data_IF_532116182164
#
_entry.id   IF_532116182164
#
_cell.length_a   1.000
_cell.length_b   1.000
_cell.length_c   1.000
_cell.angle_alpha   90.00
_cell.angle_beta   90.00
_cell.angle_gamma   90.00
#
_symmetry.space_group_name_H-M   'P 1'
#
loop_
_entity.id
_entity.type
_entity.pdbx_description
1 polymer ?
#
# COMPACT_ATOMS: atom_id res chain seq x y z
N UNK A 1 -10.11 1.84 9.35
CA UNK A 1 -9.37 0.68 10.35
C UNK A 1 -8.43 1.72 10.92
N UNK A 2 -8.32 1.59 12.14
CA UNK A 2 -7.99 2.81 13.20
C UNK A 2 -6.89 1.52 13.73
N UNK A 3 -5.67 2.37 13.62
CA UNK A 3 -4.05 1.86 14.14
C UNK A 3 -3.66 0.93 13.71
N UNK A 4 -3.68 0.75 12.21
CA UNK A 4 -3.02 -0.55 11.65
C UNK A 4 -1.72 -0.14 11.69
N UNK A 5 -1.32 0.63 11.98
CA UNK A 5 0.49 0.49 12.43
C UNK A 5 0.54 1.47 13.51
N UNK A 6 1.15 1.06 14.87
CA UNK A 6 1.83 2.04 15.85
C UNK A 6 3.01 1.74 16.12
N UNK A 7 3.66 2.49 16.16
CA UNK A 7 5.40 2.29 16.37
C UNK A 7 6.06 3.15 14.99
N UNK A 8 7.24 2.59 14.64
CA UNK A 8 7.73 2.67 13.36
C UNK A 8 6.59 3.38 12.01
N UNK A 9 6.64 4.56 11.72
CA UNK A 9 6.02 4.60 10.29
C UNK A 9 7.39 3.82 9.15
N UNK A 10 6.43 3.00 8.26
CA UNK A 10 7.05 2.64 7.23
C UNK A 10 7.27 3.64 6.26
N UNK A 11 8.33 3.30 4.91
CA UNK A 11 8.26 4.58 4.22
C UNK A 11 7.48 4.32 2.70
N UNK A 12 6.79 2.82 2.76
CA UNK A 12 5.76 2.16 1.92
C UNK A 12 4.84 1.42 2.07
N UNK A 13 3.76 1.72 2.16
CA UNK A 13 2.31 1.04 1.97
C UNK A 13 1.48 0.45 0.90
N UNK A 14 1.49 -0.80 0.80
CA UNK A 14 0.65 -1.16 -0.47
C UNK A 14 -0.28 -2.16 0.62
N UNK A 15 -1.30 -1.81 -0.74
CA UNK A 15 -2.74 -2.54 -0.13
C UNK A 15 -3.56 -3.02 -0.95
N UNK A 16 -4.11 -4.50 -0.57
CA UNK A 16 -4.88 -5.18 -1.52
C UNK A 16 -6.01 -5.56 -1.05
N UNK A 17 -7.19 -5.75 -1.63
CA UNK A 17 -8.36 -6.86 -1.17
C UNK A 17 -8.90 -7.77 -1.73
N UNK A 18 -8.82 -8.75 -1.24
CA UNK A 18 -9.10 -10.23 -1.24
C UNK A 18 -9.97 -11.00 -0.65
N UNK A 19 -10.34 -11.74 -0.88
CA UNK A 19 -11.96 -12.78 -1.06
C UNK A 19 -11.31 -13.53 0.46
N UNK A 20 -11.64 -13.41 1.46
CA UNK A 20 -11.62 -14.27 2.62
C UNK A 20 -11.69 -15.25 1.97
N UNK A 21 -12.41 -16.10 1.95
CA UNK A 21 -12.04 -17.82 1.52
C UNK A 21 -10.90 -18.10 0.84
N UNK A 22 -10.88 -16.82 -0.41
CA UNK A 22 -9.30 -16.96 -1.05
C UNK A 22 -8.10 -17.01 -0.02
N UNK A 23 -8.20 -16.00 0.48
CA UNK A 23 -6.92 -15.77 1.34
C UNK A 23 -6.86 -16.63 2.64
N UNK A 24 -7.95 -17.52 2.95
CA UNK A 24 -7.80 -18.52 3.87
C UNK A 24 -7.62 -20.19 3.40
N UNK A 25 -7.51 -20.54 2.07
CA UNK A 25 -6.52 -21.41 1.08
C UNK A 25 -7.85 -22.22 0.55
N UNK A 26 -9.25 -21.84 -0.13
CA UNK A 26 -9.89 -22.45 -0.90
C UNK A 26 -9.42 -22.53 -2.45
N UNK A 27 -9.19 -23.62 -2.62
CA UNK A 27 -8.60 -24.37 -3.74
C UNK A 27 -9.16 -24.12 -4.80
N UNK A 28 -10.21 -23.37 -5.00
CA UNK A 28 -10.82 -23.06 -6.19
C UNK A 28 -11.07 -21.34 -6.37
N UNK A 29 -10.37 -20.91 -5.21
CA UNK A 29 -10.10 -19.53 -5.51
C UNK A 29 -8.25 -19.18 -6.00
N UNK A 30 -8.60 -17.84 -5.86
CA UNK A 30 -6.46 -17.42 -6.61
C UNK A 30 -6.50 -16.25 -5.38
N UNK A 31 -5.95 -16.59 -4.34
CA UNK A 31 -5.69 -15.47 -3.26
C UNK A 31 -4.75 -14.69 -3.74
N UNK A 32 -4.27 -14.43 -4.87
CA UNK A 32 -3.20 -13.18 -5.48
C UNK A 32 -4.85 -12.37 -6.38
N UNK A 33 -5.71 -12.66 -6.61
CA UNK A 33 -6.98 -12.19 -7.19
C UNK A 33 -7.03 -10.44 -6.62
N UNK A 34 -6.21 -9.51 -6.53
CA UNK A 34 -6.65 -8.52 -5.70
C UNK A 34 -7.68 -7.66 -6.42
N UNK A 35 -9.20 -7.43 -5.91
CA UNK A 35 -10.46 -6.89 -6.58
C UNK A 35 -10.49 -5.89 -6.19
N UNK A 36 -11.15 -4.81 -6.94
CA UNK A 36 -11.21 -3.85 -6.65
C UNK A 36 -12.52 -3.41 -5.84
N UNK A 37 -13.41 -4.18 -5.65
CA UNK A 37 -14.45 -4.19 -4.47
C UNK A 37 -15.54 -3.11 -4.98
N UNK A 38 -15.44 -2.19 -6.15
CA UNK A 38 -16.23 -0.74 -6.09
C UNK A 38 -15.96 -0.09 -4.81
N UNK A 39 -14.43 -0.35 -4.58
CA UNK A 39 -14.10 1.28 -3.83
C UNK A 39 -14.02 2.32 -4.66
N UNK A 40 -14.18 3.43 -3.86
CA UNK A 40 -14.55 5.25 -4.47
C UNK A 40 -14.01 5.91 -3.77
N UNK A 41 -13.28 5.40 -2.58
CA UNK A 41 -12.48 6.52 -1.84
C UNK A 41 -11.57 5.31 -0.57
N UNK A 42 -10.36 5.95 -0.72
CA UNK A 42 -8.94 5.76 -0.45
C UNK A 42 -8.43 6.45 0.24
N UNK A 43 -8.15 6.35 1.48
CA UNK A 43 -7.11 7.25 1.82
C UNK A 43 -6.06 6.84 3.31
N UNK A 44 -4.79 7.48 3.41
CA UNK A 44 -4.30 7.22 4.57
C UNK A 44 -4.47 8.32 5.66
N UNK A 45 -4.48 8.17 6.88
CA UNK A 45 -4.06 8.93 8.05
C UNK A 45 -2.45 8.55 8.92
N UNK A 46 -1.78 9.32 8.81
CA UNK A 46 -0.43 9.20 9.44
C UNK A 46 -0.46 10.29 10.48
N UNK A 47 -0.78 10.51 11.74
CA UNK A 47 -0.41 11.26 12.91
C UNK A 47 -2.05 12.31 12.56
N UNK A 48 -3.26 11.44 11.66
CA UNK A 48 -4.37 12.61 11.86
C UNK A 48 -4.12 13.38 10.43
N UNK A 49 -2.87 13.70 9.70
CA UNK A 49 -2.71 14.13 8.17
C UNK A 49 -2.96 12.90 7.34
N UNK A 50 -4.02 13.38 6.78
CA UNK A 50 -4.19 12.99 5.48
C UNK A 50 -3.12 12.48 4.43
N UNK A 51 -2.72 11.16 3.60
CA UNK A 51 -2.02 10.89 2.25
C UNK A 51 -2.77 10.07 1.55
N UNK A 52 -3.16 10.21 0.58
CA UNK A 52 -2.23 11.21 -0.16
C UNK A 52 -3.27 12.62 0.24
N UNK A 53 -2.51 14.08 -0.06
CA UNK A 53 -3.38 15.13 0.17
C UNK A 53 -4.91 15.10 -0.24
N UNK A 54 -5.02 14.85 -1.47
CA UNK A 54 -6.59 14.58 -2.30
C UNK A 54 -6.41 12.83 -1.95
N UNK A 55 -7.54 12.12 -1.03
CA UNK A 55 -8.00 11.04 -1.44
C UNK A 55 -8.45 10.60 -2.77
N UNK A 56 -7.73 9.08 -3.10
CA UNK A 56 -8.00 8.43 -4.31
C UNK A 56 -9.52 8.52 -4.16
N UNK A 57 -10.27 8.83 -5.36
CA UNK A 57 -11.50 8.93 -5.82
C UNK A 57 -11.61 7.98 -6.62
N UNK A 58 -12.35 6.80 -6.79
CA UNK A 58 -11.88 5.77 -8.01
C UNK A 58 -13.73 5.57 -8.46
N UNK A 59 -13.34 5.24 -9.52
CA UNK A 59 -15.04 4.70 -10.34
C UNK A 59 -14.48 3.56 -10.82
N UNK A 60 -14.89 2.23 -10.34
CA UNK A 60 -14.68 1.10 -11.40
C UNK A 60 -15.60 0.46 -11.84
N UNK A 61 -16.87 1.28 -12.09
CA UNK A 61 -18.15 1.41 -12.73
C UNK A 61 -18.03 1.85 -13.96
N UNK A 62 -19.15 2.74 -14.47
CA UNK A 62 -19.26 3.37 -15.75
C UNK A 62 -18.51 4.14 -16.17
N UNK A 63 -17.80 5.09 -15.79
CA UNK A 63 -17.18 5.79 -15.94
C UNK A 63 -15.24 5.49 -16.13
N UNK A 64 -15.12 4.11 -15.35
CA UNK A 64 -14.03 4.01 -15.61
C UNK A 64 -12.65 4.75 -15.05
N UNK A 65 -12.82 5.45 -13.91
CA UNK A 65 -12.30 6.82 -13.76
C UNK A 65 -11.27 5.79 -11.90
N UNK A 66 -10.36 5.07 -12.50
CA UNK A 66 -9.46 4.69 -11.92
C UNK A 66 -8.17 4.78 -12.20
N UNK A 67 -7.61 6.18 -12.88
CA UNK A 67 -6.50 6.53 -13.45
C UNK A 67 -5.25 6.83 -12.58
N UNK A 68 -5.75 7.66 -11.67
CA UNK A 68 -5.04 7.83 -10.41
C UNK A 68 -4.27 7.04 -9.43
N UNK A 69 -5.50 6.07 -8.94
CA UNK A 69 -5.19 5.08 -8.66
C UNK A 69 -4.06 3.75 -8.94
N UNK A 70 -4.66 3.77 -10.53
CA UNK A 70 -3.77 2.76 -10.92
C UNK A 70 -2.21 3.69 -10.97
N UNK A 71 -1.73 4.84 -11.45
CA UNK A 71 -0.96 5.55 -11.63
C UNK A 71 -0.09 5.41 -10.20
N UNK A 72 -0.61 5.12 -8.87
CA UNK A 72 -0.22 4.78 -7.47
C UNK A 72 0.71 3.51 -7.38
N UNK A 73 0.77 2.62 -8.10
CA UNK A 73 1.35 1.42 -8.71
C UNK A 73 2.44 1.63 -8.85
N UNK A 74 3.08 2.48 -10.38
CA UNK A 74 3.83 3.14 -10.81
C UNK A 74 4.66 3.86 -10.08
N UNK A 75 4.06 4.97 -9.46
CA UNK A 75 4.79 6.09 -8.17
C UNK A 75 5.35 5.94 -7.33
N UNK A 76 4.55 4.78 -6.32
CA UNK A 76 4.76 4.73 -4.89
C UNK A 76 5.76 3.30 -5.45
N UNK A 77 5.62 2.44 -6.56
CA UNK A 77 6.93 1.61 -6.55
C UNK A 77 8.21 2.32 -7.23
N UNK A 78 7.99 3.29 -7.30
CA UNK A 78 9.26 4.35 -8.54
C UNK A 78 9.51 3.66 -9.64
N UNK A 79 8.78 2.66 -10.40
CA UNK A 79 9.05 2.38 -11.51
C UNK A 79 8.21 3.62 -12.74
N UNK A 80 7.95 4.40 -11.71
CA UNK A 80 7.71 5.43 -12.78
C UNK A 80 8.51 6.37 -13.77
N UNK A 81 9.74 6.18 -13.41
CA UNK A 81 10.94 6.70 -14.29
C UNK A 81 11.62 5.93 -14.65
N UNK A 82 11.75 4.21 -14.50
CA UNK A 82 12.65 3.62 -15.02
C UNK A 82 12.16 3.03 -16.31
N UNK A 83 12.79 2.39 -16.99
CA UNK A 83 12.75 1.76 -18.75
C UNK A 83 12.42 0.44 -17.89
N UNK A 84 11.82 -0.18 -17.08
CA UNK A 84 10.76 -0.98 -16.53
C UNK A 84 9.29 -0.67 -15.91
N UNK A 85 8.53 -2.07 -16.29
CA UNK A 85 7.22 -1.96 -16.32
C UNK A 85 6.70 -3.18 -15.20
N UNK A 86 5.48 -3.29 -14.40
CA UNK A 86 5.31 -4.00 -13.67
C UNK A 86 4.20 -5.54 -14.33
N UNK A 87 4.21 -4.87 -15.87
CA UNK A 87 2.73 -6.14 -16.34
C UNK A 87 2.12 -6.13 -16.23
N UNK A 88 1.37 -4.96 -15.73
CA UNK A 88 -0.04 -5.20 -15.37
C UNK A 88 -0.15 -3.76 -16.10
N UNK A 89 -1.35 -4.10 -16.92
CA UNK A 89 -2.15 -3.18 -18.06
C UNK A 89 -3.38 -2.55 -17.18
N UNK A 90 -3.65 -1.47 -17.84
CA UNK A 90 -4.57 -0.58 -16.71
C UNK A 90 -5.94 -1.70 -17.07
N UNK A 91 -6.53 -2.43 -17.72
CA UNK A 91 -7.21 -3.52 -17.98
C UNK A 91 -7.49 -4.57 -16.92
N UNK A 92 -6.20 -4.97 -16.54
CA UNK A 92 -6.09 -5.90 -16.14
C UNK A 92 -5.95 -5.65 -14.34
N UNK A 93 -5.65 -4.19 -14.18
CA UNK A 93 -5.47 -3.26 -13.01
C UNK A 93 -7.09 -3.58 -12.27
N UNK A 94 -7.92 -3.35 -13.27
CA UNK A 94 -9.41 -3.20 -13.08
C UNK A 94 -10.05 -4.89 -12.58
N UNK A 95 -9.45 -5.84 -13.38
CA UNK A 95 -9.73 -6.74 -13.55
C UNK A 95 -9.23 -7.96 -12.29
N UNK A 96 -8.33 -7.48 -11.66
CA UNK A 96 -7.66 -8.31 -10.27
C UNK A 96 -5.94 -8.15 -10.04
N UNK A 97 -5.87 -7.15 -10.41
CA UNK A 97 -4.35 -6.56 -10.23
C UNK A 97 -4.59 -5.19 -9.22
N UNK A 98 -5.68 -4.76 -8.66
CA UNK A 98 -5.68 -3.62 -7.58
C UNK A 98 -5.01 -3.43 -6.68
N UNK A 99 -3.52 -3.39 -6.82
CA UNK A 99 -2.76 -2.81 -5.47
C UNK A 99 -3.01 -1.19 -5.37
N UNK A 100 -3.14 -0.71 -4.19
CA UNK A 100 -2.83 0.74 -4.13
C UNK A 100 -1.47 0.92 -3.24
N UNK A 101 -0.72 1.78 -3.64
CA UNK A 101 0.58 1.97 -3.29
C UNK A 101 1.09 3.65 -3.11
N UNK A 102 1.59 3.48 -1.65
CA UNK A 102 1.26 4.69 -0.56
C UNK A 102 2.93 4.91 -0.48
N UNK A 103 3.29 6.36 -0.92
CA UNK A 103 5.00 6.66 -0.75
C UNK A 103 5.02 7.65 0.45
N UNK A 104 5.67 7.44 1.84
CA UNK A 104 5.84 7.94 2.96
C UNK A 104 6.66 8.81 2.88
N UNK A 105 7.39 8.12 2.14
CA UNK A 105 8.57 9.01 2.45
C UNK A 105 8.63 11.07 2.19
N UNK A 106 9.18 11.78 2.88
CA UNK A 106 8.49 13.26 2.45
C UNK A 106 9.30 14.02 1.07
N UNK A 107 9.99 13.02 0.34
CA UNK A 107 10.69 13.57 -0.51
C UNK A 107 9.97 12.35 -1.60
N UNK A 108 8.98 11.54 -1.56
CA UNK A 108 8.73 11.01 -2.29
C UNK A 108 9.67 9.97 -3.16
N UNK A 109 10.79 9.35 -2.28
CA UNK A 109 12.31 8.46 -2.88
C UNK A 109 12.22 7.23 -1.98
N UNK A 110 10.83 6.75 -1.96
CA UNK A 110 11.14 5.51 -1.42
C UNK A 110 11.44 4.13 -2.01
N UNK A 111 11.92 4.32 -3.12
CA UNK A 111 12.62 3.63 -4.17
C UNK A 111 14.00 4.52 -4.54
N UNK A 112 14.48 5.19 -3.87
CA UNK A 112 15.96 6.19 -3.69
C UNK A 112 16.52 5.06 -2.50
N UNK A 113 18.08 4.71 -2.44
CA UNK A 113 18.63 4.17 -2.24
C UNK A 113 20.27 4.72 -1.52
N UNK A 114 19.99 6.17 -2.43
CA UNK A 114 21.26 6.97 -1.85
C UNK A 114 21.29 7.50 -1.01
N UNK A 115 20.22 8.08 -0.37
CA UNK A 115 20.15 8.74 1.07
C UNK A 115 18.74 8.02 1.92
N UNK A 116 19.35 8.28 3.07
CA UNK A 116 18.29 7.82 4.33
C UNK A 116 17.02 8.46 4.75
N UNK A 117 16.31 8.48 4.53
CA UNK A 117 14.94 9.10 5.06
C UNK A 117 15.08 8.94 6.69
N UNK A 118 14.83 9.90 7.24
CA UNK A 118 14.48 10.39 9.09
C UNK A 118 13.53 9.12 9.58
N UNK A 119 14.06 7.73 10.00
CA UNK A 119 13.26 7.27 10.87
C UNK A 119 12.07 8.04 11.67
N UNK A 120 10.63 7.69 11.51
CA UNK A 120 9.74 8.51 12.13
C UNK A 120 9.11 7.62 13.26
N UNK A 121 8.30 7.97 14.02
CA UNK A 121 7.07 7.05 14.93
C UNK A 121 5.96 7.70 14.98
N UNK A 122 4.60 7.27 14.71
CA UNK A 122 3.59 7.51 14.93
C UNK A 122 2.35 6.12 14.28
N UNK A 123 1.76 6.84 14.41
CA UNK A 123 0.11 5.88 13.94
C UNK A 123 -0.46 6.15 12.61
N UNK A 124 -0.80 5.02 11.62
CA UNK A 124 -1.10 5.13 10.72
C UNK A 124 -3.06 4.46 10.79
N UNK A 125 -3.37 4.86 9.56
CA UNK A 125 -5.27 4.68 9.55
C UNK A 125 -5.48 4.57 8.82
N UNK A 126 -6.26 3.56 8.16
CA UNK A 126 -6.70 3.18 6.94
C UNK A 126 -8.19 3.94 6.94
N UNK A 127 -8.58 4.78 6.13
CA UNK A 127 -10.11 4.98 5.67
C UNK A 127 -10.79 4.26 3.82
N UNK A 128 -11.27 3.85 3.89
CA UNK A 128 -11.63 3.17 2.89
C UNK A 128 -13.28 3.29 2.55
N UNK A 129 -13.59 3.44 1.26
CA UNK A 129 -15.74 3.52 1.29
C UNK A 129 -15.51 2.60 0.01
N UNK A 130 -16.84 1.85 -0.12
CA UNK A 130 -17.10 0.93 -0.97
C UNK A 130 -18.25 1.64 -2.01
N UNK A 131 -18.49 1.84 -2.95
CA UNK A 131 -19.79 2.12 -3.36
C UNK A 131 -20.71 0.99 -3.59
N UNK A 132 -20.91 -0.12 -3.07
CA UNK A 132 -22.23 -1.28 -2.95
C UNK A 132 -21.61 -1.97 -1.68
N UNK A 133 -22.75 -2.40 -1.15
CA UNK A 133 -22.21 -3.24 -0.07
C UNK A 133 -21.64 -4.37 -0.60
N UNK A 134 -20.58 -5.06 0.56
CA UNK A 134 -19.75 -6.35 0.04
C UNK A 134 -20.60 -7.20 0.31
N UNK A 135 -20.76 -8.39 -0.79
CA UNK A 135 -21.10 -9.67 -0.65
C UNK A 135 -21.04 -10.18 -0.19
N UNK A 136 -19.06 -10.50 0.30
CA UNK A 136 -18.73 -11.47 1.00
C UNK A 136 -17.93 -10.59 1.92
N UNK A 137 -17.53 -11.60 2.52
CA UNK A 137 -16.22 -11.09 3.96
C UNK A 137 -14.53 -10.73 2.51
N UNK A 138 -14.32 -9.26 3.08
CA UNK A 138 -13.12 -9.10 2.55
C UNK A 138 -11.83 -9.00 3.23
N UNK A 139 -10.78 -9.43 2.77
CA UNK A 139 -9.67 -9.34 3.94
C UNK A 139 -8.53 -7.97 3.18
N UNK A 140 -8.69 -7.10 4.31
CA UNK A 140 -7.69 -5.86 3.37
C UNK A 140 -6.15 -6.44 3.98
N UNK A 141 -5.25 -6.47 2.95
CA UNK A 141 -4.01 -6.90 3.09
C UNK A 141 -3.18 -5.46 3.10
N UNK A 142 -2.66 -5.48 4.26
CA UNK A 142 -1.77 -4.45 3.99
C UNK A 142 0.12 -5.05 4.49
N UNK A 143 0.82 -4.31 3.30
CA UNK A 143 2.37 -4.75 3.12
C UNK A 143 2.80 -3.39 3.37
N UNK A 144 3.90 -3.14 4.65
CA UNK A 144 4.63 -2.27 5.30
C UNK A 144 6.23 -2.62 5.40
N UNK A 145 6.78 -1.56 4.44
CA UNK A 145 8.14 -1.59 3.71
C UNK A 145 9.22 -0.31 4.95
N UNK A 146 10.02 -0.85 5.62
CA UNK A 146 10.94 -0.15 6.80
C UNK A 146 11.89 0.16 6.09
N UNK A 147 12.43 0.99 6.30
CA UNK A 147 14.26 1.20 6.63
C UNK A 147 14.56 0.77 8.28
N UNK A 148 15.24 0.27 8.04
CA UNK A 148 16.22 -0.39 9.76
C UNK A 148 17.65 0.24 9.73
N UNK A 149 18.02 0.55 10.86
CA UNK A 149 20.02 0.52 11.05
C UNK A 149 20.02 -0.71 12.13
N UNK A 150 21.15 -1.28 11.45
CA UNK A 150 22.05 -2.28 12.27
C UNK A 150 23.50 -1.96 11.83
N UNK A 151 23.27 -1.45 13.69
CA UNK A 151 24.81 -1.52 14.03
C UNK A 151 25.61 -2.62 14.53
N UNK A 152 27.15 -2.78 14.19
CA UNK A 152 27.92 -4.07 14.29
C UNK A 152 29.10 -3.24 15.05
N UNK A 153 29.39 -3.35 15.94
CA UNK A 153 30.64 -2.53 17.45
C UNK A 153 31.50 -3.54 16.92
N UNK A 154 32.71 -3.13 17.41
CA UNK A 154 34.09 -3.39 17.20
C UNK A 154 34.60 -4.78 17.98
N UNK A 155 33.86 -5.51 18.55
CA UNK A 155 33.81 -6.77 19.04
C UNK A 155 32.00 -7.58 18.07
N UNK A 156 32.14 -6.93 16.89
CA UNK A 156 31.27 -7.89 16.13
C UNK A 156 29.39 -8.42 16.82
N UNK A 157 29.05 -7.36 17.68
CA UNK A 157 28.29 -7.44 18.37
C UNK A 157 27.13 -6.56 17.25
N UNK A 158 25.95 -7.06 17.47
CA UNK A 158 25.40 -6.78 16.44
C UNK A 158 24.08 -5.45 17.29
N UNK A 159 23.79 -4.53 17.13
CA UNK A 159 22.93 -3.68 17.95
C UNK A 159 22.06 -3.87 16.61
N UNK A 160 20.85 -3.62 16.74
CA UNK A 160 19.24 -3.55 16.00
C UNK A 160 18.42 -2.63 16.29
N UNK A 161 18.08 -1.60 15.72
CA UNK A 161 16.92 -0.77 16.30
C UNK A 161 15.99 -1.26 15.36
N UNK A 162 15.60 -1.72 16.06
CA UNK A 162 13.79 -2.15 15.53
C UNK A 162 12.88 -1.87 16.14
N UNK A 163 12.04 -0.87 15.85
CA UNK A 163 10.98 -0.30 16.11
C UNK A 163 9.77 -1.04 15.88
N UNK A 164 8.99 -2.10 16.71
CA UNK A 164 8.37 -2.40 16.72
C UNK A 164 6.59 -1.87 17.22
#
# INVERSE_FOLDING_TARGET
MDNVILGQLPKRIIIGFVDNKAFNGNYQLNPFNFKNYRINFLSLYVDGVQVPSKALQTDFGKSGLYVDAYHTLFSGTGIHFLNEGNSISRNAYAGGYCLFVFDLTPDLSANSNTHWNLIKHGSVRIEVRFDEPLATTVNCIVYAEYDNVLEIDASRQIVVDYGG
#
